data_IF_642884820477
#
_entry.id   IF_642884820477
#
_cell.length_a   1.000
_cell.length_b   1.000
_cell.length_c   1.000
_cell.angle_alpha   90.00
_cell.angle_beta   90.00
_cell.angle_gamma   90.00
#
_symmetry.space_group_name_H-M   'P 1'
#
loop_
_entity.id
_entity.type
_entity.pdbx_description
1 polymer ?
#
# COMPACT_ATOMS: atom_id res chain seq x y z
N UNK A 1 -23.16 -66.84 -20.09
CA UNK A 1 -21.78 -67.08 -19.46
C UNK A 1 -20.73 -65.97 -20.25
N UNK A 2 -19.76 -65.06 -19.88
CA UNK A 2 -19.47 -64.40 -18.49
C UNK A 2 -19.45 -63.41 -19.03
N UNK A 3 -19.59 -62.40 -17.96
CA UNK A 3 -19.24 -60.61 -17.73
C UNK A 3 -17.93 -60.74 -17.09
N UNK A 4 -16.79 -60.12 -17.95
CA UNK A 4 -15.89 -59.70 -17.37
C UNK A 4 -15.58 -57.98 -17.71
N UNK A 5 -15.27 -57.50 -16.66
CA UNK A 5 -14.98 -55.86 -16.81
C UNK A 5 -15.19 -54.89 -15.88
N UNK A 6 -14.68 -54.89 -14.43
CA UNK A 6 -15.05 -54.03 -13.61
C UNK A 6 -14.01 -54.07 -12.64
N UNK A 7 -12.60 -54.06 -13.12
CA UNK A 7 -11.33 -53.71 -12.22
C UNK A 7 -10.68 -52.27 -12.36
N UNK A 8 -11.28 -51.43 -13.01
CA UNK A 8 -10.72 -49.53 -13.31
C UNK A 8 -11.15 -48.46 -12.68
N UNK A 9 -11.73 -48.87 -11.53
CA UNK A 9 -12.42 -47.40 -11.04
C UNK A 9 -11.80 -46.93 -9.70
N UNK A 10 -10.00 -47.36 -9.12
CA UNK A 10 -9.80 -46.87 -7.95
C UNK A 10 -8.67 -46.37 -7.80
N UNK A 11 -8.12 -45.89 -8.72
CA UNK A 11 -6.55 -45.22 -8.76
C UNK A 11 -6.60 -43.81 -8.13
N UNK A 12 -6.87 -43.26 -6.69
CA UNK A 12 -6.41 -41.84 -6.42
C UNK A 12 -5.33 -41.11 -7.26
N UNK A 13 -6.35 -39.74 -7.66
CA UNK A 13 -5.01 -39.16 -8.14
C UNK A 13 -3.76 -38.94 -7.19
N UNK A 14 -2.71 -38.37 -7.83
CA UNK A 14 -1.44 -38.65 -7.04
C UNK A 14 -1.33 -37.04 -6.57
N UNK A 15 -1.17 -37.14 -5.28
CA UNK A 15 -0.83 -36.07 -4.26
C UNK A 15 -0.18 -34.74 -5.30
N UNK A 16 -1.06 -33.87 -5.53
CA UNK A 16 -0.62 -32.22 -5.48
C UNK A 16 0.40 -32.10 -4.92
N UNK A 17 1.89 -32.52 -5.48
CA UNK A 17 3.26 -31.40 -4.67
C UNK A 17 3.05 -30.03 -4.61
N UNK A 18 3.20 -29.46 -3.28
CA UNK A 18 2.84 -28.75 -2.90
C UNK A 18 3.85 -27.91 -3.70
N UNK A 19 4.05 -26.75 -4.53
CA UNK A 19 4.80 -25.71 -4.45
C UNK A 19 6.18 -26.10 -4.10
N UNK A 20 7.13 -26.46 -4.41
CA UNK A 20 8.81 -26.70 -3.97
C UNK A 20 8.82 -24.97 -3.20
N UNK A 21 9.05 -24.59 -1.68
CA UNK A 21 9.35 -23.54 -1.25
C UNK A 21 11.01 -23.47 -1.48
N UNK A 22 10.86 -22.39 -2.72
CA UNK A 22 11.66 -22.11 -3.57
C UNK A 22 13.13 -21.52 -2.18
N UNK A 23 14.01 -22.30 -2.16
CA UNK A 23 15.39 -21.92 -1.20
C UNK A 23 15.26 -20.34 -0.91
N UNK A 24 14.87 -19.87 0.33
CA UNK A 24 15.02 -19.47 1.29
C UNK A 24 16.66 -18.14 1.37
N UNK A 25 17.73 -18.60 0.86
CA UNK A 25 18.69 -18.32 0.39
C UNK A 25 19.41 -16.99 -0.28
N UNK A 26 18.27 -16.75 -1.25
CA UNK A 26 18.29 -15.74 -2.32
C UNK A 26 17.93 -14.29 -1.69
N UNK A 27 17.31 -14.10 -0.51
CA UNK A 27 16.36 -12.99 -0.25
C UNK A 27 17.58 -11.51 0.30
N UNK A 28 17.83 -10.80 -1.15
CA UNK A 28 18.39 -9.68 -0.87
C UNK A 28 17.79 -8.66 -0.07
N UNK A 29 18.42 -8.50 1.21
CA UNK A 29 17.91 -7.45 2.10
C UNK A 29 17.53 -6.10 1.25
N UNK A 30 16.29 -5.47 1.23
CA UNK A 30 16.65 -4.33 1.10
C UNK A 30 17.73 -3.30 2.01
N UNK A 31 18.49 -2.71 1.02
CA UNK A 31 19.43 -1.91 2.10
C UNK A 31 18.95 -0.44 3.03
N UNK A 32 17.73 -0.27 1.60
CA UNK A 32 16.91 1.07 2.79
C UNK A 32 15.71 0.57 3.63
N UNK A 33 15.26 1.04 4.18
CA UNK A 33 14.27 1.34 4.82
C UNK A 33 13.77 2.43 5.51
N UNK A 34 12.16 2.65 5.26
CA UNK A 34 11.72 3.89 5.35
C UNK A 34 11.09 3.51 7.11
N UNK A 35 10.18 2.79 7.22
CA UNK A 35 9.88 2.18 8.47
C UNK A 35 10.41 1.35 9.20
N UNK A 36 11.65 1.01 10.06
CA UNK A 36 12.05 0.07 10.54
C UNK A 36 11.36 -1.07 11.46
N UNK A 37 11.00 -0.13 11.84
CA UNK A 37 9.57 -0.83 12.79
C UNK A 37 8.60 -1.75 12.25
N UNK A 38 8.44 -1.50 11.11
CA UNK A 38 7.22 -2.23 9.85
C UNK A 38 8.14 -3.12 8.87
N UNK A 39 9.20 -3.80 8.90
CA UNK A 39 9.91 -4.40 8.34
C UNK A 39 9.94 -5.66 8.76
N UNK A 40 9.23 -6.84 7.73
CA UNK A 40 9.23 -8.16 8.55
C UNK A 40 10.28 -8.48 8.65
N UNK A 41 10.28 -9.77 9.16
CA UNK A 41 11.86 -10.22 9.77
C UNK A 41 11.62 -11.32 8.66
N UNK A 42 13.27 -11.48 8.52
CA UNK A 42 13.49 -12.72 7.23
C UNK A 42 12.91 -13.96 7.75
N UNK A 43 12.56 -14.87 6.62
CA UNK A 43 11.66 -16.10 6.99
C UNK A 43 10.25 -16.04 7.40
N UNK A 44 10.00 -14.64 7.32
CA UNK A 44 8.11 -14.98 8.16
C UNK A 44 7.43 -14.06 6.94
N UNK A 45 6.29 -13.75 7.04
CA UNK A 45 5.61 -13.23 5.97
C UNK A 45 4.59 -12.35 7.23
N UNK A 46 3.97 -11.12 6.55
CA UNK A 46 3.29 -10.27 7.49
C UNK A 46 1.47 -10.32 6.54
N UNK A 47 0.53 -10.58 7.42
CA UNK A 47 -0.53 -10.48 6.85
C UNK A 47 -1.72 -9.25 7.46
N UNK A 48 -1.73 -8.38 6.77
CA UNK A 48 -2.71 -7.55 7.39
C UNK A 48 -3.76 -7.23 6.80
N UNK A 49 -5.27 -6.54 7.47
CA UNK A 49 -6.37 -6.07 7.06
C UNK A 49 -6.28 -4.30 6.25
N UNK A 50 -6.06 -4.24 5.29
CA UNK A 50 -6.19 -2.93 4.87
C UNK A 50 -7.71 -2.30 4.27
N UNK A 51 -8.40 -1.90 4.67
CA UNK A 51 -9.09 -0.62 4.37
C UNK A 51 -9.29 0.06 3.02
N UNK A 52 -10.72 -0.45 2.12
CA UNK A 52 -10.37 -0.17 0.75
C UNK A 52 -11.23 1.42 0.49
N UNK A 53 -9.98 2.25 -0.26
CA UNK A 53 -11.07 3.59 -0.49
C UNK A 53 -12.03 3.74 -1.00
N UNK A 54 -12.31 2.87 -2.08
CA UNK A 54 -13.53 2.65 -2.78
C UNK A 54 -14.90 2.76 -2.04
N UNK A 55 -14.88 1.29 -1.00
CA UNK A 55 -15.82 1.11 0.00
C UNK A 55 -16.08 2.58 1.09
N UNK A 56 -14.94 3.51 1.29
CA UNK A 56 -15.45 4.18 1.94
C UNK A 56 -15.63 5.91 1.32
N UNK A 57 -17.00 5.75 0.81
CA UNK A 57 -17.69 6.29 -0.48
C UNK A 57 -17.40 8.04 0.01
N UNK A 58 -17.15 8.32 1.39
CA UNK A 58 -16.94 10.13 1.07
C UNK A 58 -15.45 9.60 2.41
N UNK A 59 -14.56 9.83 2.23
CA UNK A 59 -13.60 10.10 2.76
C UNK A 59 -13.38 11.89 2.87
N UNK A 60 -13.03 12.30 4.21
CA UNK A 60 -13.34 13.67 4.79
C UNK A 60 -11.74 13.78 4.57
N UNK A 61 -11.19 15.18 4.37
CA UNK A 61 -9.76 15.50 5.06
C UNK A 61 -9.74 15.51 6.65
N UNK A 62 -8.38 14.38 6.80
CA UNK A 62 -8.41 14.02 8.26
C UNK A 62 -9.00 12.52 8.77
N UNK A 63 -9.92 11.69 7.72
CA UNK A 63 -10.21 10.45 8.03
C UNK A 63 -8.77 9.45 8.84
N UNK A 64 -8.91 9.06 9.35
CA UNK A 64 -8.27 7.82 10.17
C UNK A 64 -8.52 7.00 10.13
N UNK A 65 -8.03 5.90 9.54
CA UNK A 65 -8.61 4.34 8.41
C UNK A 65 -7.81 3.36 10.02
N UNK A 66 -7.89 2.26 10.20
CA UNK A 66 -7.54 1.64 10.96
C UNK A 66 -6.78 0.12 10.07
N UNK A 67 -5.64 -0.18 10.34
CA UNK A 67 -4.63 -1.13 9.56
C UNK A 67 -5.01 -1.90 10.29
N UNK A 68 -5.98 -3.14 10.51
CA UNK A 68 -6.04 -4.31 11.44
C UNK A 68 -5.24 -5.66 10.93
N UNK A 69 -5.32 -6.54 12.00
CA UNK A 69 -4.77 -7.95 11.96
C UNK A 69 -5.88 -8.53 10.90
N UNK A 70 -5.34 -9.92 11.10
CA UNK A 70 -6.37 -11.15 10.58
C UNK A 70 -7.63 -11.08 11.33
N UNK A 71 -7.46 -10.65 12.64
CA UNK A 71 -8.89 -11.19 14.16
C UNK A 71 -9.96 -9.60 14.25
N UNK A 72 -9.34 -8.70 13.17
CA UNK A 72 -9.46 -7.15 13.05
C UNK A 72 -9.41 -6.38 14.32
N UNK A 73 -8.42 -6.78 14.61
CA UNK A 73 -7.51 -5.89 15.83
C UNK A 73 -6.96 -5.09 15.22
N UNK A 74 -6.46 -3.26 15.70
CA UNK A 74 -5.77 -2.42 14.94
C UNK A 74 -4.36 -2.25 15.19
N UNK A 75 -3.98 -2.57 14.22
CA UNK A 75 -2.17 -2.24 14.40
C UNK A 75 -1.68 -1.27 13.75
N UNK A 76 -2.35 -0.48 12.75
CA UNK A 76 -1.75 0.92 12.81
C UNK A 76 -2.75 1.99 11.99
N UNK A 77 -2.56 3.36 11.94
CA UNK A 77 -3.06 4.30 11.68
C UNK A 77 -2.80 4.81 10.30
N UNK A 78 -3.76 4.86 9.82
CA UNK A 78 -3.25 5.81 8.28
C UNK A 78 -4.48 7.11 8.35
N UNK A 79 -3.88 8.64 8.53
CA UNK A 79 -4.60 9.70 8.39
C UNK A 79 -4.11 10.02 6.79
N UNK A 80 -5.57 10.04 6.68
CA UNK A 80 -5.74 10.76 5.09
C UNK A 80 -5.80 12.06 5.12
N UNK A 81 -4.71 12.71 4.54
CA UNK A 81 -5.24 14.76 4.63
C UNK A 81 -5.55 14.86 3.17
N UNK A 82 -6.88 14.82 2.80
CA UNK A 82 -6.75 15.20 1.38
C UNK A 82 -6.92 16.44 1.45
N UNK A 83 -6.33 17.11 -0.30
CA UNK A 83 -6.50 18.55 -0.17
C UNK A 83 -7.97 19.00 -0.13
N UNK A 84 -8.40 20.14 0.25
CA UNK A 84 -9.43 20.61 -0.20
C UNK A 84 -9.56 20.92 -1.16
N UNK A 85 -10.00 21.09 -2.01
CA UNK A 85 -10.42 21.24 -4.15
C UNK A 85 -10.01 22.05 -4.50
N UNK A 86 -10.14 22.47 -6.02
CA UNK A 86 -9.61 23.39 -7.01
C UNK A 86 -9.58 24.41 -6.57
N UNK A 87 -10.59 25.10 -5.67
CA UNK A 87 -10.89 26.78 -6.09
C UNK A 87 -9.96 26.87 -4.66
N UNK A 88 -8.41 27.38 -5.15
CA UNK A 88 -8.14 28.27 -4.54
C UNK A 88 -6.18 28.28 -4.00
N UNK A 89 -5.82 27.02 -4.46
CA UNK A 89 -4.43 26.74 -3.61
C UNK A 89 -3.16 26.90 -5.08
N UNK A 90 -2.95 27.91 -5.23
CA UNK A 90 -1.85 28.32 -6.44
C UNK A 90 -0.67 28.13 -5.03
N UNK A 91 0.40 27.02 -5.45
CA UNK A 91 1.32 26.18 -5.18
C UNK A 91 2.12 27.60 -4.30
N UNK A 92 3.06 26.98 -3.22
CA UNK A 92 4.19 27.70 -2.93
C UNK A 92 4.66 26.62 -1.78
N UNK A 93 5.84 26.44 -1.76
CA UNK A 93 6.83 25.69 -1.34
C UNK A 93 7.04 24.63 -0.49
N UNK A 94 8.13 23.67 -0.35
CA UNK A 94 8.27 22.47 -0.24
C UNK A 94 8.33 22.80 1.80
N UNK A 95 7.83 23.50 2.26
CA UNK A 95 7.49 23.81 3.97
C UNK A 95 6.54 24.05 4.32
N UNK A 96 5.38 23.95 3.34
CA UNK A 96 3.76 24.83 3.42
C UNK A 96 2.43 23.43 3.18
N UNK A 97 3.16 22.12 2.37
CA UNK A 97 2.07 21.54 1.46
C UNK A 97 2.02 20.38 2.90
N UNK A 98 0.88 19.95 3.24
CA UNK A 98 0.33 18.80 3.93
C UNK A 98 0.39 17.44 3.18
N UNK A 99 0.98 16.31 3.97
CA UNK A 99 1.26 15.37 3.65
C UNK A 99 -0.02 14.44 3.12
N UNK A 100 -0.19 14.13 1.77
CA UNK A 100 -1.55 13.35 1.79
C UNK A 100 -1.81 11.66 2.81
N UNK A 101 -0.64 11.65 3.12
CA UNK A 101 -1.01 10.35 3.41
C UNK A 101 0.02 10.09 5.27
N UNK A 102 -0.36 10.18 6.13
CA UNK A 102 0.20 9.94 7.37
C UNK A 102 0.41 8.88 8.03
N UNK A 103 1.00 7.92 7.83
CA UNK A 103 1.45 6.59 8.40
C UNK A 103 1.33 6.55 10.26
N UNK A 104 0.93 6.52 11.07
CA UNK A 104 1.19 6.04 12.59
C UNK A 104 0.72 4.71 13.18
N UNK A 105 1.91 5.13 14.65
CA UNK A 105 1.69 3.83 15.16
C UNK A 105 0.80 3.94 16.06
N UNK A 106 -0.12 2.87 16.53
CA UNK A 106 -1.13 3.03 17.17
C UNK A 106 -0.62 3.06 18.88
N UNK A 107 0.75 3.14 19.07
CA UNK A 107 1.16 3.65 20.36
C UNK A 107 2.29 4.59 20.11
N UNK A 108 2.60 5.68 20.14
CA UNK A 108 3.68 6.10 20.45
C UNK A 108 4.51 5.26 21.72
N UNK A 109 5.28 4.92 21.05
CA UNK A 109 6.10 4.52 21.98
C UNK A 109 6.60 6.10 22.56
N UNK A 110 7.08 6.52 23.99
CA UNK A 110 8.03 7.52 24.35
C UNK A 110 9.11 7.55 24.00
N UNK A 111 9.53 7.21 22.28
CA UNK A 111 11.36 7.52 22.25
C UNK A 111 11.57 8.42 22.86
N UNK A 112 12.44 8.46 24.31
CA UNK A 112 13.15 9.37 24.52
C UNK A 112 13.98 10.03 23.67
N UNK A 113 13.84 11.45 23.27
CA UNK A 113 14.23 12.09 21.94
C UNK A 113 15.09 12.72 22.72
N UNK A 114 16.82 11.49 22.67
CA UNK A 114 18.01 12.47 22.46
C UNK A 114 18.36 13.72 21.71
N UNK A 115 17.26 13.79 20.92
CA UNK A 115 17.82 15.28 20.07
C UNK A 115 16.29 15.91 20.23
N UNK A 116 17.07 17.14 21.14
CA UNK A 116 16.33 18.44 21.43
C UNK A 116 16.38 19.22 20.16
N UNK A 117 15.65 18.93 19.14
CA UNK A 117 15.39 19.65 17.74
C UNK A 117 14.32 19.98 18.30
N UNK A 118 14.75 21.69 18.38
CA UNK A 118 13.32 22.66 18.48
C UNK A 118 13.17 22.92 17.03
N UNK A 119 12.35 21.54 16.03
CA UNK A 119 11.22 22.24 15.30
C UNK A 119 10.13 22.87 15.41
N UNK A 120 9.97 23.93 15.30
CA UNK A 120 8.83 24.71 16.02
C UNK A 120 7.32 25.26 14.65
N UNK A 121 7.16 24.10 14.78
CA UNK A 121 6.53 23.33 13.70
C UNK A 121 5.99 21.41 13.63
N UNK A 122 4.94 21.30 14.07
CA UNK A 122 4.12 20.25 13.92
C UNK A 122 5.09 18.77 13.55
N UNK A 123 6.48 18.61 14.31
CA UNK A 123 6.87 17.11 14.27
C UNK A 123 5.92 15.95 14.75
N UNK A 124 5.28 15.59 14.03
CA UNK A 124 4.01 14.74 14.89
C UNK A 124 5.24 12.83 15.05
N UNK A 125 5.63 12.81 16.33
CA UNK A 125 6.11 11.94 17.08
C UNK A 125 5.81 10.48 16.41
N UNK A 126 4.66 10.47 16.48
CA UNK A 126 3.93 8.89 16.09
C UNK A 126 4.12 8.48 14.47
N UNK A 127 4.10 9.53 14.00
CA UNK A 127 4.28 9.45 12.51
C UNK A 127 5.70 8.69 11.48
N UNK A 128 5.34 7.56 11.24
CA UNK A 128 6.49 6.67 10.82
C UNK A 128 6.46 6.53 9.36
N UNK A 129 6.04 7.13 8.78
CA UNK A 129 6.14 7.49 7.12
C UNK A 129 5.25 8.66 6.83
N UNK A 130 5.57 9.74 6.03
CA UNK A 130 4.87 10.55 5.33
C UNK A 130 4.83 10.06 3.61
N UNK A 131 3.32 10.53 3.22
CA UNK A 131 3.37 10.49 1.36
C UNK A 131 3.32 12.14 1.13
N UNK A 132 3.58 12.89 0.01
CA UNK A 132 3.16 13.52 -0.69
C UNK A 132 2.81 13.24 -1.86
N UNK A 133 2.00 13.93 -2.79
CA UNK A 133 1.36 14.02 -3.89
C UNK A 133 2.41 15.16 -4.60
N UNK A 134 2.99 15.16 -5.41
CA UNK A 134 3.49 16.10 -6.76
C UNK A 134 3.50 15.45 -8.12
N UNK A 135 3.09 16.69 -8.48
CA UNK A 135 3.19 17.37 -9.99
C UNK A 135 4.07 17.44 -10.83
N UNK A 136 4.39 17.33 -11.73
CA UNK A 136 6.02 17.41 -12.08
C UNK A 136 5.57 18.17 -13.23
N UNK A 137 6.66 19.23 -13.86
CA UNK A 137 6.29 20.10 -14.79
C UNK A 137 5.59 20.00 -15.88
N UNK A 138 5.67 18.60 -16.26
CA UNK A 138 5.20 17.92 -17.45
C UNK A 138 3.65 17.32 -17.19
N UNK A 139 3.25 17.79 -15.79
CA UNK A 139 1.74 17.72 -15.23
C UNK A 139 1.59 15.68 -14.92
N UNK A 140 2.73 14.86 -15.09
CA UNK A 140 2.64 14.04 -14.40
C UNK A 140 2.66 13.63 -12.89
N UNK A 141 2.29 13.15 -12.29
CA UNK A 141 1.71 12.93 -10.59
C UNK A 141 2.57 12.08 -10.45
N UNK A 142 3.23 12.24 -8.93
CA UNK A 142 3.96 10.83 -8.58
C UNK A 142 3.96 11.10 -7.09
N UNK A 143 3.79 9.94 -5.98
CA UNK A 143 3.78 9.92 -4.87
C UNK A 143 5.23 10.33 -3.97
N UNK A 144 5.76 10.90 -3.57
CA UNK A 144 7.03 10.82 -2.65
C UNK A 144 6.29 10.18 -1.38
N UNK A 145 7.74 9.38 -0.92
CA UNK A 145 7.48 8.52 0.20
C UNK A 145 8.84 9.20 1.32
N UNK A 146 8.55 10.05 2.73
CA UNK A 146 9.63 10.54 3.16
C UNK A 146 9.37 9.94 4.68
N UNK A 147 10.58 9.98 5.38
CA UNK A 147 10.67 9.47 6.54
C UNK A 147 10.12 10.72 7.42
N UNK A 148 10.00 10.51 8.75
CA UNK A 148 9.80 10.99 9.71
C UNK A 148 10.15 12.98 9.60
N UNK A 149 11.65 12.75 9.59
CA UNK A 149 12.54 13.68 9.16
C UNK A 149 12.08 14.38 7.77
N UNK A 150 11.11 13.96 7.01
CA UNK A 150 10.82 14.94 5.71
C UNK A 150 12.21 14.37 4.51
N UNK A 151 13.18 13.64 5.09
CA UNK A 151 13.56 12.90 4.33
C UNK A 151 13.05 12.14 3.27
N UNK A 152 13.29 12.23 1.82
CA UNK A 152 13.11 11.70 0.75
C UNK A 152 13.44 10.58 0.40
N UNK A 153 13.00 9.39 1.11
CA UNK A 153 12.73 7.76 0.80
C UNK A 153 12.75 7.32 -0.58
N UNK A 154 11.30 7.26 -1.44
CA UNK A 154 11.78 7.05 -2.66
C UNK A 154 10.42 7.77 -3.47
N UNK A 155 10.59 7.46 -4.28
CA UNK A 155 8.77 7.78 -5.19
C UNK A 155 8.31 6.95 -6.23
N UNK A 156 7.03 6.76 -6.06
CA UNK A 156 6.40 6.13 -7.00
C UNK A 156 5.10 6.83 -7.92
N UNK A 157 6.09 6.19 -9.22
CA UNK A 157 5.12 6.93 -10.46
C UNK A 157 4.18 6.12 -11.51
N UNK A 158 3.30 6.32 -12.41
CA UNK A 158 3.02 5.50 -13.08
C UNK A 158 4.05 6.00 -14.77
N UNK A 159 4.32 4.71 -15.05
CA UNK A 159 4.82 4.95 -16.04
C UNK A 159 4.07 4.57 -17.72
N UNK A 160 4.44 4.64 -18.27
CA UNK A 160 3.53 4.92 -19.77
C UNK A 160 2.87 3.43 -20.40
N UNK A 161 3.65 2.32 -19.12
CA UNK A 161 3.11 0.89 -19.67
C UNK A 161 1.81 0.80 -18.66
N UNK A 162 1.41 1.67 -18.13
CA UNK A 162 0.45 1.85 -17.23
C UNK A 162 0.64 1.53 -15.83
N UNK A 163 1.83 0.41 -15.39
CA UNK A 163 2.12 -0.10 -14.55
C UNK A 163 2.51 1.31 -13.79
N UNK A 164 2.48 1.17 -12.02
CA UNK A 164 3.12 2.23 -11.02
C UNK A 164 5.05 1.42 -10.73
N UNK A 165 5.75 2.44 -10.66
CA UNK A 165 7.18 2.07 -10.60
C UNK A 165 7.71 2.58 -9.04
N UNK A 166 7.96 1.88 -7.70
CA UNK A 166 8.53 2.67 -7.10
C UNK A 166 10.48 2.82 -7.20
N UNK A 167 10.73 3.96 -7.01
CA UNK A 167 12.45 4.29 -7.25
C UNK A 167 12.56 4.93 -5.72
N UNK A 168 13.31 3.95 -5.43
CA UNK A 168 13.98 4.91 -4.20
C UNK A 168 15.09 6.35 -4.50
N UNK A 169 14.86 7.51 -3.78
CA UNK A 169 15.26 8.36 -3.97
C UNK A 169 17.20 8.41 -3.77
N UNK A 170 17.54 7.69 -2.67
CA UNK A 170 19.24 7.33 -2.16
C UNK A 170 19.99 6.63 -3.21
N UNK A 171 19.44 5.09 -3.30
CA UNK A 171 20.15 4.19 -4.57
C UNK A 171 19.34 3.83 -5.60
N UNK A 172 19.48 3.24 -6.88
CA UNK A 172 19.49 2.91 -7.76
C UNK A 172 18.52 1.15 -7.56
N UNK A 173 18.55 0.89 -6.49
CA UNK A 173 18.73 -0.47 -6.19
C UNK A 173 16.72 -1.33 -5.78
N UNK A 174 16.37 -0.18 -5.00
CA UNK A 174 14.99 -0.31 -4.39
C UNK A 174 14.46 0.14 -5.83
N UNK A 175 13.88 -1.29 -6.48
CA UNK A 175 13.17 -1.05 -7.55
C UNK A 175 11.36 -2.03 -7.23
N UNK A 176 10.45 -1.49 -7.02
CA UNK A 176 9.34 -2.04 -6.53
C UNK A 176 8.15 -1.83 -7.76
N UNK A 177 7.69 -2.99 -8.55
CA UNK A 177 6.70 -3.00 -9.33
C UNK A 177 5.40 -3.46 -9.31
N UNK A 178 4.23 -2.85 -9.06
CA UNK A 178 2.78 -2.73 -8.75
C UNK A 178 2.30 -3.15 -9.90
N UNK A 179 1.92 -4.49 -9.83
CA UNK A 179 0.82 -5.23 -11.00
C UNK A 179 -0.37 -5.05 -10.39
N UNK A 180 -0.83 -3.87 -10.96
CA UNK A 180 -2.43 -4.08 -10.80
C UNK A 180 -3.47 -4.44 -12.17
N UNK A 181 -4.64 -5.16 -11.92
CA UNK A 181 -5.38 -5.02 -13.09
C UNK A 181 -6.56 -4.09 -12.68
N UNK A 182 -6.67 -2.88 -12.00
CA UNK A 182 -8.17 -2.13 -11.93
C UNK A 182 -8.60 -2.08 -12.78
N UNK A 183 -9.61 -2.84 -12.67
CA UNK A 183 -11.02 -3.03 -13.42
C UNK A 183 -12.08 -2.50 -12.85
N UNK A 184 -12.82 -1.60 -13.56
CA UNK A 184 -14.32 -1.06 -12.51
C UNK A 184 -14.98 -1.83 -11.60
N UNK A 185 -15.47 -3.14 -11.64
CA UNK A 185 -15.87 -3.93 -11.17
C UNK A 185 -15.42 -4.65 -10.37
N UNK A 186 -14.23 -5.02 -10.34
CA UNK A 186 -13.60 -6.42 -9.53
C UNK A 186 -12.13 -5.80 -8.89
N UNK A 187 -12.43 -5.01 -7.88
CA UNK A 187 -11.05 -4.65 -6.69
C UNK A 187 -9.73 -5.70 -6.64
N UNK A 188 -9.40 -5.89 -7.84
CA UNK A 188 -8.31 -6.64 -8.02
C UNK A 188 -6.67 -6.96 -7.16
N UNK A 189 -6.61 -8.39 -7.47
CA UNK A 189 -5.47 -8.54 -6.65
C UNK A 189 -4.34 -7.56 -7.06
N UNK A 190 -3.97 -6.97 -6.18
CA UNK A 190 -2.37 -6.35 -6.59
C UNK A 190 -1.29 -7.41 -6.17
N UNK A 191 -0.37 -7.63 -7.06
CA UNK A 191 0.59 -7.85 -6.90
C UNK A 191 2.39 -6.88 -7.04
N UNK A 192 3.04 -7.17 -5.95
CA UNK A 192 4.22 -5.94 -5.96
C UNK A 192 5.20 -7.25 -6.00
N UNK A 193 6.25 -6.82 -7.20
CA UNK A 193 7.62 -7.79 -7.46
C UNK A 193 8.59 -6.75 -7.25
N UNK A 194 9.97 -7.41 -7.42
CA UNK A 194 11.19 -6.50 -7.50
C UNK A 194 11.25 -6.75 -9.03
N UNK A 195 12.59 -5.89 -9.11
CA UNK A 195 13.15 -6.11 -10.63
C UNK A 195 13.66 -7.07 -11.25
N UNK A 196 13.24 -8.44 -10.41
CA UNK A 196 13.93 -9.80 -10.68
C UNK A 196 12.38 -10.59 -11.20
N UNK A 197 11.25 -9.93 -10.95
CA UNK A 197 9.85 -10.69 -10.98
C UNK A 197 9.75 -11.66 -9.48
N UNK A 198 10.48 -11.28 -8.58
CA UNK A 198 10.59 -11.88 -7.10
C UNK A 198 9.08 -10.82 -6.17
N UNK A 199 8.21 -12.28 -6.25
CA UNK A 199 7.11 -11.29 -5.07
C UNK A 199 7.45 -10.92 -3.96
N UNK A 200 7.27 -9.54 -3.65
CA UNK A 200 7.05 -8.76 -2.60
C UNK A 200 5.98 -8.46 -1.23
N UNK A 201 4.79 -8.59 -2.18
CA UNK A 201 3.36 -8.35 -1.59
C UNK A 201 2.32 -8.89 -2.23
N UNK A 202 0.94 -9.00 -1.73
CA UNK A 202 0.02 -9.73 -2.56
C UNK A 202 -1.18 -9.22 -1.93
N UNK A 203 -2.03 -8.06 -2.78
CA UNK A 203 -3.52 -7.86 -2.19
C UNK A 203 -4.31 -8.77 -2.86
N UNK A 204 -5.49 -9.43 -1.69
CA UNK A 204 -6.20 -10.23 -2.22
C UNK A 204 -7.67 -9.61 -1.43
N UNK A 205 -9.12 -9.80 -1.86
CA UNK A 205 -10.22 -9.19 -1.34
C UNK A 205 -10.32 -9.85 0.02
N UNK A 206 -11.09 -9.81 0.90
CA UNK A 206 -10.74 -10.13 2.34
C UNK A 206 -11.87 -9.88 3.20
N UNK A 207 -12.94 -10.94 3.40
CA UNK A 207 -14.23 -10.66 4.17
C UNK A 207 -13.81 -10.74 5.55
N UNK A 208 -13.14 -9.77 6.01
CA UNK A 208 -12.89 -9.66 7.46
C UNK A 208 -14.02 -9.33 8.28
N UNK A 209 -14.21 -10.41 9.96
CA UNK A 209 -14.79 -9.86 10.54
C UNK A 209 -14.75 -8.64 11.78
N UNK A 210 -14.44 -7.35 11.27
CA UNK A 210 -14.10 -6.24 11.73
C UNK A 210 -15.59 -5.60 11.90
N UNK A 211 -16.33 -5.05 13.18
CA UNK A 211 -17.03 -4.11 13.87
C UNK A 211 -17.30 -3.24 12.44
N UNK A 212 -16.59 -2.37 11.55
CA UNK A 212 -17.30 -1.94 10.55
C UNK A 212 -17.52 -2.41 9.60
N UNK A 213 -18.67 -1.20 8.60
CA UNK A 213 -19.11 -1.95 7.43
C UNK A 213 -17.81 -1.23 6.62
N UNK A 214 -17.40 -2.01 5.67
CA UNK A 214 -16.15 -1.90 4.57
C UNK A 214 -15.83 -3.45 3.93
N UNK A 215 -15.34 -3.17 2.95
CA UNK A 215 -14.40 -3.62 1.94
C UNK A 215 -13.04 -3.96 2.43
N UNK A 216 -12.50 -4.76 2.78
CA UNK A 216 -11.50 -4.85 3.18
C UNK A 216 -10.26 -5.47 2.36
N UNK A 217 -8.71 -5.54 2.07
CA UNK A 217 -7.64 -6.39 1.46
C UNK A 217 -6.97 -7.20 2.29
N UNK A 218 -7.12 -8.37 2.34
CA UNK A 218 -5.49 -8.79 3.16
C UNK A 218 -4.48 -8.46 2.13
N UNK A 219 -3.40 -7.72 2.73
CA UNK A 219 -2.15 -7.34 2.29
C UNK A 219 -1.23 -8.28 3.20
N UNK A 220 -0.78 -9.26 2.06
CA UNK A 220 -0.17 -10.07 2.41
C UNK A 220 1.49 -9.29 1.91
N UNK A 221 2.47 -9.20 2.92
CA UNK A 221 4.07 -8.68 2.66
C UNK A 221 4.89 -9.74 3.22
N UNK A 222 6.00 -10.17 2.18
CA UNK A 222 6.86 -11.13 2.37
C UNK A 222 8.01 -10.31 3.20
N UNK A 223 9.20 -11.54 3.50
CA UNK A 223 10.18 -11.02 4.18
C UNK A 223 10.81 -10.05 3.90
N UNK A 224 11.64 -9.10 4.56
CA UNK A 224 12.49 -8.21 4.00
C UNK A 224 11.95 -6.82 3.53
N UNK A 225 10.82 -7.30 3.60
CA UNK A 225 9.85 -6.20 2.89
C UNK A 225 9.31 -4.99 3.65
N UNK A 226 9.44 -3.45 3.27
CA UNK A 226 8.63 -2.59 4.71
C UNK A 226 7.48 -2.44 4.39
N UNK A 227 6.60 -2.93 5.27
CA UNK A 227 4.93 -2.54 5.39
C UNK A 227 4.17 -1.32 4.97
N UNK A 228 4.88 -0.08 5.26
CA UNK A 228 4.62 0.78 5.54
C UNK A 228 5.05 1.81 4.12
N UNK A 229 5.86 1.42 3.24
CA UNK A 229 6.14 1.83 2.17
C UNK A 229 4.79 1.07 1.27
N UNK A 230 4.70 0.10 1.37
CA UNK A 230 3.64 -1.08 0.48
C UNK A 230 2.43 -0.46 0.63
N UNK A 231 2.32 0.17 1.57
CA UNK A 231 0.71 0.67 2.49
C UNK A 231 0.55 2.10 1.95
N UNK A 232 1.83 3.16 1.65
CA UNK A 232 1.70 4.41 1.12
C UNK A 232 1.25 3.80 -0.21
N UNK A 233 2.04 3.26 -0.93
CA UNK A 233 1.82 3.03 -2.33
C UNK A 233 0.29 2.39 -2.92
N UNK A 234 -0.05 1.46 -1.90
CA UNK A 234 -1.38 1.01 -1.84
C UNK A 234 -2.95 2.43 -2.16
N UNK A 235 -2.66 2.68 -1.16
CA UNK A 235 -3.48 3.66 -0.85
C UNK A 235 -3.46 5.58 -1.59
N UNK A 236 -2.18 5.36 -2.33
CA UNK A 236 -2.06 6.11 -3.81
C UNK A 236 -2.87 5.86 -4.70
N UNK A 237 -2.47 4.74 -5.32
CA UNK A 237 -2.73 3.70 -6.61
C UNK A 237 -4.63 4.05 -6.16
N UNK A 238 -4.64 3.58 -5.14
CA UNK A 238 -6.45 3.46 -4.98
C UNK A 238 -7.11 4.89 -5.03
N UNK A 239 -6.46 5.67 -4.49
CA UNK A 239 -7.26 7.35 -4.96
C UNK A 239 -6.62 7.84 -5.78
N UNK A 240 -5.82 7.52 -6.52
CA UNK A 240 -5.69 7.72 -8.05
C UNK A 240 -6.79 7.50 -9.04
N UNK A 241 -7.25 5.85 -8.83
CA UNK A 241 -8.29 5.09 -9.59
C UNK A 241 -9.63 5.86 -8.93
N UNK A 242 -10.14 6.37 -8.17
CA UNK A 242 -10.80 6.68 -7.78
C UNK A 242 -11.10 8.20 -8.39
N UNK A 243 -9.78 8.83 -8.47
CA UNK A 243 -10.02 10.21 -9.57
C UNK A 243 -9.89 10.42 -10.78
N UNK A 244 -9.72 9.32 -11.33
CA UNK A 244 -10.20 8.48 -12.64
C UNK A 244 -11.44 8.32 -12.89
N UNK A 245 -12.39 8.42 -12.60
CA UNK A 245 -13.64 7.75 -11.96
C UNK A 245 -14.81 8.99 -11.92
N UNK A 246 -13.92 10.08 -11.04
CA UNK A 246 -15.09 11.40 -11.01
C UNK A 246 -15.96 11.72 -12.41
N UNK A 247 -16.27 11.03 -12.74
CA UNK A 247 -16.88 11.37 -14.21
C UNK A 247 -17.92 12.22 -13.52
N UNK A 248 -17.38 13.32 -14.27
CA UNK A 248 -18.39 14.62 -14.24
C UNK A 248 -20.14 14.45 -13.90
N UNK A 249 -20.84 15.03 -12.56
CA UNK A 249 -22.10 14.86 -11.89
C UNK A 249 -23.13 15.21 -13.43
N UNK A 250 -24.10 14.23 -13.63
CA UNK A 250 -24.95 14.35 -15.02
C UNK A 250 -25.65 15.49 -15.00
N UNK A 251 -25.10 16.29 -15.90
CA UNK A 251 -25.23 18.06 -16.01
C UNK A 251 -26.76 17.75 -15.77
N UNK A 252 -27.55 18.53 -15.07
CA UNK A 252 -28.73 19.06 -14.65
C UNK A 252 -29.05 19.79 -16.16
N UNK A 253 -29.79 18.66 -17.33
CA UNK A 253 -30.37 19.22 -18.06
C UNK A 253 -31.55 20.74 -17.34
N UNK A 254 -31.34 21.62 -17.70
CA UNK A 254 -31.87 22.79 -17.66
C UNK A 254 -33.14 22.53 -18.39
N UNK A 255 -34.33 22.24 -17.43
CA UNK A 255 -35.87 22.13 -18.18
C UNK A 255 -36.72 23.67 -18.55
#
# INVERSE_FOLDING_TARGET
MLFSGLDNLLRSPPPRSLPEEASLSQQRTFTSVCCPDLVVPIGSQSIVGVPSLAAVAALDAGDVLDIVDPIGMPLLKVELQLRPGPEGARIRGPATEAPLLVLRNLRPEPRGSLLNINVTGWVNTSAMALAFLRTSPGGQERLEICSPDLSIFASLAQEASGKFVLRSGREESLCMIFHSTFRESQHDAITVTDGNNQVLSRTRAADLQVPEPGRFYSLQVFSGVDLGVVLCCLFFMEGAVLKTFDVRPPEVSKL
#
